data_IF_781834998757
#
_entry.id   IF_781834998757
#
_cell.length_a   1.000
_cell.length_b   1.000
_cell.length_c   1.000
_cell.angle_alpha   90.00
_cell.angle_beta   90.00
_cell.angle_gamma   90.00
#
_symmetry.space_group_name_H-M   'P 1'
#
loop_
_entity.id
_entity.type
_entity.pdbx_description
1 polymer ?
#
# COMPACT_ATOMS: atom_id res chain seq x y z
N UNK A 1 30.18 29.06 -8.33
CA UNK A 1 29.84 28.23 -9.66
C UNK A 1 28.68 27.07 -8.53
N UNK A 2 27.61 27.25 -8.68
CA UNK A 2 26.43 26.57 -7.58
C UNK A 2 25.89 25.90 -9.36
N UNK A 3 26.61 24.37 -9.58
CA UNK A 3 26.21 23.50 -10.50
C UNK A 3 24.26 23.03 -9.88
N UNK A 4 23.68 23.69 -10.66
CA UNK A 4 21.88 23.50 -10.10
C UNK A 4 22.22 22.44 -11.13
N UNK A 5 22.08 20.88 -10.71
CA UNK A 5 21.61 20.00 -11.57
C UNK A 5 19.86 19.95 -12.08
N UNK A 6 19.80 20.50 -13.46
CA UNK A 6 18.52 20.57 -14.00
C UNK A 6 18.19 19.19 -13.97
N UNK A 7 17.67 18.47 -13.28
CA UNK A 7 17.48 16.81 -13.42
C UNK A 7 16.21 17.17 -14.39
N UNK A 8 16.16 16.09 -15.55
CA UNK A 8 15.17 16.49 -17.01
C UNK A 8 13.67 15.88 -15.97
N UNK A 9 12.86 16.87 -15.63
CA UNK A 9 11.39 16.72 -15.38
C UNK A 9 10.96 15.88 -16.80
N UNK A 10 10.37 14.74 -16.22
CA UNK A 10 10.33 13.86 -17.27
C UNK A 10 8.23 13.99 -17.45
N UNK A 11 8.38 14.71 -18.40
CA UNK A 11 7.02 15.10 -18.17
C UNK A 11 6.16 13.99 -18.26
N UNK A 12 5.87 13.15 -18.20
CA UNK A 12 5.12 11.71 -18.27
C UNK A 12 3.57 12.10 -18.29
N UNK A 13 3.17 13.22 -19.57
CA UNK A 13 1.58 13.31 -19.74
C UNK A 13 1.55 11.78 -20.89
N UNK A 14 0.40 10.87 -20.71
CA UNK A 14 -0.17 10.47 -21.12
C UNK A 14 -1.56 10.20 -21.49
N UNK A 15 -1.48 9.79 -23.36
CA UNK A 15 -2.92 9.91 -23.57
C UNK A 15 -3.71 8.85 -23.49
N UNK A 16 -4.82 9.23 -22.84
CA UNK A 16 -6.09 8.15 -22.69
C UNK A 16 -7.11 7.96 -24.11
N UNK A 17 -7.09 6.51 -24.69
CA UNK A 17 -7.71 6.54 -25.38
C UNK A 17 -9.23 5.93 -25.49
N UNK A 18 -10.02 6.11 -26.34
CA UNK A 18 -10.94 5.02 -26.74
C UNK A 18 -11.53 4.21 -27.59
N UNK A 19 -11.29 3.08 -27.45
CA UNK A 19 -12.00 2.24 -28.92
C UNK A 19 -13.16 1.94 -28.77
N UNK A 20 -14.39 3.09 -29.56
CA UNK A 20 -16.26 2.67 -29.74
C UNK A 20 -15.89 0.89 -29.46
N UNK A 21 -17.06 0.81 -29.27
CA UNK A 21 -17.60 -0.79 -29.54
C UNK A 21 -17.93 -1.18 -30.58
N UNK A 22 -18.65 -0.16 -31.45
CA UNK A 22 -18.93 -0.01 -32.69
C UNK A 22 -17.61 -0.76 -34.00
N UNK A 23 -16.64 -0.86 -33.29
CA UNK A 23 -15.58 -1.08 -34.08
C UNK A 23 -14.96 -0.23 -35.15
N UNK A 24 -15.30 1.14 -34.47
CA UNK A 24 -14.55 2.78 -35.33
C UNK A 24 -13.23 2.86 -34.36
N UNK A 25 -12.79 3.68 -35.33
CA UNK A 25 -11.13 4.08 -35.53
C UNK A 25 -11.07 4.42 -33.60
N UNK A 26 -9.42 4.06 -33.01
CA UNK A 26 -9.79 4.62 -31.98
C UNK A 26 -10.03 6.29 -31.58
N UNK A 27 -10.00 6.70 -30.53
CA UNK A 27 -10.35 8.27 -30.24
C UNK A 27 -9.37 8.40 -29.03
N UNK A 28 -8.38 9.54 -29.26
CA UNK A 28 -8.02 10.37 -28.21
C UNK A 28 -8.78 10.96 -27.14
N UNK A 29 -9.52 10.33 -26.23
CA UNK A 29 -10.55 11.15 -25.21
C UNK A 29 -9.98 12.42 -24.81
N UNK A 30 -7.99 12.01 -24.14
CA UNK A 30 -7.63 13.62 -23.55
C UNK A 30 -6.28 13.48 -23.25
N UNK A 31 -5.70 13.94 -22.38
CA UNK A 31 -4.26 13.73 -21.78
C UNK A 31 -4.49 13.75 -19.97
N UNK A 32 -3.70 13.19 -19.44
CA UNK A 32 -3.15 13.06 -18.20
C UNK A 32 -1.75 13.49 -17.99
N UNK A 33 -1.91 14.34 -16.89
CA UNK A 33 -0.54 14.72 -16.43
C UNK A 33 -0.03 14.34 -15.33
N UNK A 34 0.96 13.42 -15.45
CA UNK A 34 0.99 12.72 -13.51
C UNK A 34 1.68 13.61 -12.60
N UNK A 35 2.31 14.07 -13.26
CA UNK A 35 3.50 15.20 -12.20
C UNK A 35 2.12 16.74 -11.43
N UNK A 36 1.08 17.11 -12.22
CA UNK A 36 0.22 17.79 -11.89
C UNK A 36 -1.05 16.92 -12.35
N UNK A 37 -1.93 15.93 -10.99
CA UNK A 37 -2.95 15.10 -11.68
C UNK A 37 -4.20 16.24 -12.28
N UNK A 38 -4.32 16.19 -13.33
CA UNK A 38 -5.48 16.82 -14.55
C UNK A 38 -5.36 16.02 -15.65
N UNK A 39 -7.13 16.11 -15.70
CA UNK A 39 -7.45 15.55 -17.34
C UNK A 39 -7.55 16.78 -18.28
N UNK A 40 -7.35 16.85 -19.25
CA UNK A 40 -7.57 17.98 -20.20
C UNK A 40 -8.10 16.64 -21.27
N UNK A 41 -9.23 17.34 -21.24
CA UNK A 41 -10.57 16.65 -22.45
C UNK A 41 -10.20 17.15 -24.16
N UNK A 42 -9.57 16.36 -25.15
CA UNK A 42 -9.48 16.54 -26.11
C UNK A 42 -10.75 16.22 -27.04
N UNK A 43 -11.63 15.68 -26.46
CA UNK A 43 -12.65 15.31 -27.42
C UNK A 43 -14.18 15.27 -26.57
N UNK A 44 -15.32 15.58 -27.81
CA UNK A 44 -16.59 15.32 -27.23
C UNK A 44 -17.38 13.66 -27.09
N UNK A 45 -16.48 12.60 -27.55
CA UNK A 45 -16.94 11.55 -27.88
C UNK A 45 -17.77 11.09 -26.74
N UNK A 46 -19.02 10.65 -27.14
CA UNK A 46 -20.02 9.90 -26.44
C UNK A 46 -20.61 8.88 -27.13
N UNK A 47 -20.42 7.60 -26.21
CA UNK A 47 -20.96 6.27 -26.37
C UNK A 47 -20.26 5.16 -25.43
N UNK A 48 -20.71 3.58 -26.15
CA UNK A 48 -19.85 3.20 -25.11
C UNK A 48 -18.35 2.80 -25.82
N UNK A 49 -17.57 2.47 -25.23
CA UNK A 49 -16.05 2.43 -25.65
C UNK A 49 -15.49 1.62 -24.48
N UNK A 50 -14.08 0.76 -25.50
CA UNK A 50 -12.69 0.60 -24.15
C UNK A 50 -12.27 1.46 -24.28
N UNK A 51 -12.02 2.21 -22.57
CA UNK A 51 -11.24 3.40 -22.34
C UNK A 51 -9.86 2.13 -22.08
N UNK A 52 -8.74 3.01 -22.66
CA UNK A 52 -7.68 2.23 -22.49
C UNK A 52 -6.26 3.31 -22.53
N UNK A 53 -4.89 2.99 -22.72
CA UNK A 53 -3.81 3.86 -23.33
C UNK A 53 -3.13 2.83 -24.34
N UNK A 54 -2.20 3.45 -24.94
CA UNK A 54 -1.22 2.92 -25.98
C UNK A 54 0.47 2.40 -25.22
N UNK A 55 0.38 1.23 -24.85
CA UNK A 55 1.64 0.61 -24.49
C UNK A 55 2.29 -0.04 -25.96
N UNK A 56 3.54 0.35 -25.90
CA UNK A 56 4.79 -0.48 -26.56
C UNK A 56 4.14 -0.21 -27.79
N UNK A 57 2.99 0.78 -28.70
CA UNK A 57 2.16 1.03 -29.65
C UNK A 57 1.06 0.76 -30.05
N UNK A 58 1.02 -0.46 -28.91
CA UNK A 58 -0.26 -1.62 -28.65
C UNK A 58 -1.53 -0.52 -28.11
N UNK A 59 -2.72 -0.46 -28.35
CA UNK A 59 -3.74 -0.07 -27.42
C UNK A 59 -4.15 -1.11 -26.19
N UNK A 60 -3.86 -1.03 -25.32
CA UNK A 60 -4.21 -1.78 -23.94
C UNK A 60 -5.82 -1.16 -23.70
N UNK A 61 -7.16 -2.55 -23.73
CA UNK A 61 -8.25 -2.06 -23.21
C UNK A 61 -8.34 -2.16 -21.84
N UNK A 62 -8.30 -1.31 -20.89
CA UNK A 62 -9.12 -1.22 -19.61
C UNK A 62 -10.14 -1.10 -19.23
N UNK A 63 -10.57 -0.56 -19.12
CA UNK A 63 -12.35 -0.53 -18.24
C UNK A 63 -13.10 -0.28 -19.93
N UNK A 64 -14.20 -1.26 -20.13
CA UNK A 64 -15.03 -0.91 -21.23
C UNK A 64 -16.19 -0.19 -20.29
N UNK A 65 -16.50 1.22 -20.90
CA UNK A 65 -17.68 2.18 -19.85
C UNK A 65 -18.41 3.10 -21.50
N UNK A 66 -20.09 3.39 -20.29
CA UNK A 66 -20.36 4.39 -21.24
C UNK A 66 -19.83 5.66 -21.25
N UNK A 67 -19.68 6.32 -22.08
CA UNK A 67 -19.31 7.91 -21.71
C UNK A 67 -20.25 8.87 -22.21
N UNK A 68 -20.59 9.50 -20.96
CA UNK A 68 -21.59 10.85 -21.54
C UNK A 68 -20.92 12.39 -21.80
N UNK A 69 -21.67 12.77 -22.69
CA UNK A 69 -20.76 13.98 -23.21
C UNK A 69 -20.92 15.30 -21.77
N UNK A 70 -22.02 15.35 -21.00
CA UNK A 70 -22.56 16.16 -20.64
C UNK A 70 -22.10 15.93 -19.06
N UNK A 71 -21.24 14.98 -19.20
CA UNK A 71 -20.69 14.60 -17.47
C UNK A 71 -19.40 14.58 -17.36
N UNK A 72 -19.17 15.49 -16.48
CA UNK A 72 -17.48 14.76 -15.87
C UNK A 72 -17.33 13.21 -16.03
N UNK A 73 -15.95 13.12 -16.18
CA UNK A 73 -15.15 12.36 -16.20
C UNK A 73 -14.10 11.87 -15.16
N UNK A 74 -14.51 10.91 -14.40
CA UNK A 74 -13.06 10.36 -13.03
C UNK A 74 -12.49 8.90 -13.27
N UNK A 75 -11.21 9.65 -13.20
CA UNK A 75 -10.63 8.35 -13.72
C UNK A 75 -9.28 8.39 -12.47
N UNK A 76 -9.17 6.95 -12.02
CA UNK A 76 -7.86 6.41 -11.19
C UNK A 76 -7.17 5.73 -11.92
N UNK A 77 -6.02 6.17 -11.54
CA UNK A 77 -4.99 5.65 -12.29
C UNK A 77 -3.57 5.34 -10.94
N UNK A 78 -3.72 4.09 -11.46
CA UNK A 78 -2.64 3.49 -10.69
C UNK A 78 -1.32 3.06 -11.50
N UNK A 79 -0.26 3.95 -10.55
CA UNK A 79 0.84 3.94 -11.38
C UNK A 79 1.84 3.39 -10.16
N UNK A 80 3.06 2.81 -10.76
CA UNK A 80 4.45 2.10 -10.45
C UNK A 80 5.17 2.18 -10.98
N UNK A 81 6.27 3.12 -10.38
CA UNK A 81 7.90 3.40 -10.79
C UNK A 81 7.40 4.27 -11.74
N UNK A 82 6.43 5.38 -12.55
CA UNK A 82 6.47 5.92 -13.02
C UNK A 82 5.76 5.37 -14.53
N UNK A 83 5.67 4.30 -14.30
CA UNK A 83 4.49 3.50 -15.03
C UNK A 83 2.95 2.96 -14.83
N UNK A 84 2.15 3.58 -15.68
CA UNK A 84 0.56 3.43 -15.36
C UNK A 84 0.18 1.67 -15.32
N UNK A 85 -0.35 1.34 -14.25
CA UNK A 85 -0.23 0.00 -13.97
C UNK A 85 -1.97 -0.61 -14.60
N UNK A 86 -2.48 0.43 -14.10
CA UNK A 86 -4.27 0.36 -14.33
C UNK A 86 -4.71 1.69 -13.99
N UNK A 87 -6.32 1.46 -15.04
CA UNK A 87 -6.86 2.78 -15.23
C UNK A 87 -8.27 1.90 -14.65
N UNK A 88 -9.36 2.82 -13.57
CA UNK A 88 -10.03 2.57 -13.53
C UNK A 88 -11.21 3.92 -13.76
N UNK A 89 -12.30 3.97 -14.45
CA UNK A 89 -13.06 4.72 -14.83
C UNK A 89 -14.57 4.52 -14.52
N UNK A 90 -14.47 6.00 -13.59
CA UNK A 90 -16.08 6.45 -12.74
C UNK A 90 -16.76 7.24 -13.42
N UNK A 91 -18.11 6.80 -13.79
CA UNK A 91 -19.68 8.06 -14.08
C UNK A 91 -20.13 8.53 -12.95
N UNK A 92 -20.55 9.66 -13.78
CA UNK A 92 -21.46 10.34 -12.94
C UNK A 92 -21.23 11.79 -12.20
N UNK A 93 -19.92 11.85 -12.40
CA UNK A 93 -19.54 13.67 -12.17
C UNK A 93 -20.38 14.25 -12.72
N UNK A 94 -20.53 15.92 -11.51
CA UNK A 94 -21.51 17.00 -12.55
C UNK A 94 -20.57 17.31 -13.43
N UNK A 95 -21.79 17.88 -14.70
CA UNK A 95 -20.89 18.36 -15.60
C UNK A 95 -19.70 18.78 -16.35
N UNK A 96 -19.38 19.58 -14.94
CA UNK A 96 -18.21 20.80 -14.88
C UNK A 96 -17.01 19.85 -13.95
N UNK A 97 -16.82 18.92 -13.91
CA UNK A 97 -15.72 18.08 -13.13
C UNK A 97 -15.61 16.95 -13.50
N UNK A 98 -14.00 16.85 -14.19
CA UNK A 98 -13.21 15.70 -14.84
C UNK A 98 -12.10 15.97 -13.45
N UNK A 99 -12.17 14.96 -13.05
CA UNK A 99 -11.09 14.72 -12.03
C UNK A 99 -10.76 13.48 -12.04
N UNK A 100 -9.48 13.39 -11.82
CA UNK A 100 -8.23 12.71 -11.57
C UNK A 100 -7.50 12.39 -10.45
N UNK A 101 -7.53 11.12 -9.85
CA UNK A 101 -7.10 10.45 -9.13
C UNK A 101 -5.85 9.37 -9.09
N UNK A 102 -4.47 9.95 -8.89
CA UNK A 102 -3.22 9.34 -9.32
C UNK A 102 -3.26 8.43 -7.78
N UNK A 103 -3.30 7.07 -8.10
CA UNK A 103 -2.75 6.27 -6.74
C UNK A 103 -1.01 5.78 -6.63
N UNK A 104 -0.06 6.22 -6.73
CA UNK A 104 0.74 5.61 -6.60
C UNK A 104 0.80 4.19 -5.46
N UNK A 105 1.38 3.08 -6.14
CA UNK A 105 1.30 2.23 -5.51
C UNK A 105 2.66 2.29 -4.05
N UNK A 106 2.51 3.35 -3.33
CA UNK A 106 3.40 3.21 -2.13
C UNK A 106 3.72 2.03 -1.57
N UNK A 107 5.19 1.41 -1.61
CA UNK A 107 5.59 0.16 -1.50
C UNK A 107 5.17 0.22 0.15
N UNK A 108 4.52 -1.46 0.16
CA UNK A 108 3.93 -1.71 1.51
C UNK A 108 5.15 -1.19 2.29
N UNK A 109 5.18 -1.23 3.80
CA UNK A 109 5.98 -0.65 4.81
C UNK A 109 6.88 -2.26 5.19
N UNK A 110 7.80 -2.74 4.76
CA UNK A 110 8.69 -3.37 4.67
C UNK A 110 8.02 -4.17 6.12
N UNK A 111 7.32 -5.83 5.93
CA UNK A 111 7.20 -6.54 7.46
C UNK A 111 8.49 -6.49 7.76
N UNK A 112 8.98 -6.08 9.28
CA UNK A 112 9.62 -6.45 9.88
C UNK A 112 9.84 -7.81 10.25
N UNK A 113 10.04 -9.07 9.08
CA UNK A 113 10.17 -10.13 9.42
C UNK A 113 11.21 -10.55 10.25
N UNK A 114 10.84 -10.32 11.80
CA UNK A 114 11.55 -11.49 12.90
C UNK A 114 11.67 -12.84 12.27
N UNK A 115 13.39 -12.90 11.94
CA UNK A 115 14.97 -13.96 12.05
C UNK A 115 13.54 -15.42 11.64
N UNK A 116 13.74 -15.56 10.55
CA UNK A 116 13.34 -17.20 10.10
C UNK A 116 13.87 -17.93 11.33
N UNK A 117 13.14 -18.47 12.11
CA UNK A 117 12.59 -19.44 13.18
C UNK A 117 13.76 -20.45 12.96
N UNK A 118 14.65 -20.67 13.08
CA UNK A 118 15.31 -21.36 12.63
C UNK A 118 15.13 -23.14 13.36
N UNK A 119 14.89 -23.80 12.20
CA UNK A 119 14.65 -25.20 12.01
C UNK A 119 15.66 -25.88 12.86
N UNK A 120 15.82 -26.33 14.04
CA UNK A 120 16.95 -27.45 14.46
C UNK A 120 16.11 -28.75 14.54
N UNK A 121 16.33 -29.73 13.66
CA UNK A 121 15.63 -30.84 13.55
C UNK A 121 14.17 -30.80 13.23
N UNK A 122 13.77 -30.15 12.52
CA UNK A 122 12.36 -30.37 12.21
C UNK A 122 11.50 -30.45 13.66
N UNK A 123 11.67 -29.97 13.92
CA UNK A 123 10.82 -29.35 15.35
C UNK A 123 10.64 -28.04 15.61
N UNK A 124 9.65 -27.40 15.99
CA UNK A 124 9.45 -25.98 16.88
C UNK A 124 9.62 -26.08 17.99
N UNK A 125 10.86 -25.58 18.34
CA UNK A 125 11.25 -25.05 19.51
C UNK A 125 10.94 -24.40 20.21
N UNK A 126 9.46 -24.50 21.07
CA UNK A 126 8.10 -24.08 21.95
C UNK A 126 9.99 -23.49 22.72
N UNK A 127 9.79 -22.34 23.00
CA UNK A 127 10.69 -21.51 23.85
C UNK A 127 10.52 -22.15 25.34
N UNK A 128 11.22 -23.04 25.88
CA UNK A 128 10.94 -23.36 26.97
C UNK A 128 10.42 -22.52 27.58
N UNK A 129 9.11 -22.58 29.04
CA UNK A 129 8.61 -21.80 29.61
C UNK A 129 9.47 -21.19 30.15
N UNK A 130 9.60 -20.11 30.06
CA UNK A 130 10.52 -18.95 31.57
C UNK A 130 10.02 -19.66 32.47
N UNK A 131 10.62 -20.16 33.35
CA UNK A 131 10.47 -20.80 34.57
C UNK A 131 10.13 -19.55 35.77
N UNK A 132 9.15 -19.88 36.29
CA UNK A 132 8.45 -18.76 36.92
C UNK A 132 9.44 -18.37 38.05
N UNK A 133 9.55 -17.00 38.34
CA UNK A 133 10.30 -16.63 39.58
C UNK A 133 10.48 -17.83 40.88
N UNK A 134 9.28 -17.95 40.74
CA UNK A 134 9.38 -19.04 41.87
C UNK A 134 9.85 -20.04 41.93
N UNK A 135 10.07 -20.88 40.42
CA UNK A 135 10.77 -22.03 40.54
C UNK A 135 11.92 -21.81 40.39
N UNK A 136 12.73 -20.44 40.45
CA UNK A 136 14.45 -20.18 40.51
C UNK A 136 14.91 -19.86 41.42
N UNK A 137 13.82 -19.25 42.69
CA UNK A 137 14.36 -18.58 43.96
C UNK A 137 13.66 -19.73 45.15
N UNK A 138 12.98 -20.96 44.78
CA UNK A 138 12.38 -21.92 45.87
C UNK A 138 13.46 -22.82 46.77
N UNK A 139 14.35 -22.94 46.07
CA UNK A 139 16.05 -23.20 46.55
C UNK A 139 16.44 -22.28 47.37
N UNK A 140 16.77 -21.26 47.59
CA UNK A 140 17.22 -20.32 48.40
C UNK A 140 15.98 -19.68 49.42
N UNK A 141 14.48 -20.20 49.24
CA UNK A 141 13.44 -19.21 49.87
C UNK A 141 13.03 -20.55 51.16
N UNK A 142 13.61 -21.51 50.80
CA UNK A 142 13.51 -22.50 51.71
C UNK A 142 14.10 -23.01 53.06
N UNK A 143 15.41 -22.55 52.92
CA UNK A 143 16.08 -22.89 53.79
C UNK A 143 16.47 -21.36 54.39
N UNK A 144 15.60 -20.24 54.52
CA UNK A 144 15.77 -18.77 54.89
C UNK A 144 14.38 -19.37 55.38
N UNK A 145 13.61 -19.68 55.36
CA UNK A 145 12.47 -19.76 56.06
C UNK A 145 12.43 -21.28 57.11
N UNK A 146 13.21 -21.98 56.78
CA UNK A 146 14.00 -22.92 57.64
C UNK A 146 14.37 -22.23 59.10
N UNK A 147 15.83 -21.44 58.37
CA UNK A 147 16.24 -20.48 59.57
C UNK A 147 15.92 -19.12 60.67
N UNK A 148 14.34 -18.97 59.68
CA UNK A 148 14.12 -17.74 60.79
C UNK A 148 12.85 -18.69 61.65
N UNK A 149 12.29 -19.59 61.34
CA UNK A 149 11.34 -20.60 62.03
C UNK A 149 12.23 -20.93 63.20
N UNK A 150 13.87 -21.55 63.07
CA UNK A 150 14.55 -22.28 64.11
C UNK A 150 15.39 -21.43 64.94
N UNK A 151 15.41 -20.28 64.03
CA UNK A 151 16.21 -19.27 65.10
C UNK A 151 14.97 -17.75 65.62
N UNK A 152 14.17 -17.76 64.93
CA UNK A 152 12.58 -16.61 65.72
C UNK A 152 12.35 -17.20 67.70
N UNK A 153 13.02 -18.46 68.18
CA UNK A 153 12.05 -18.56 69.06
C UNK A 153 13.35 -18.70 70.16
N UNK A 154 13.75 -17.27 70.35
CA UNK A 154 14.08 -16.98 71.97
C UNK A 154 13.68 -16.01 72.77
N UNK A 155 12.41 -16.17 73.53
CA UNK A 155 12.21 -15.47 75.03
C UNK A 155 12.93 -14.91 75.71
N UNK A 156 13.31 -13.44 75.80
CA UNK A 156 13.10 -13.07 77.73
C UNK A 156 11.81 -12.34 77.64
N UNK A 157 10.78 -12.39 78.58
CA UNK A 157 9.93 -11.33 79.67
C UNK A 157 11.06 -11.02 80.43
N UNK A 158 10.95 -9.45 80.80
CA UNK A 158 10.62 -8.86 81.87
C UNK A 158 11.94 -8.54 82.79
N UNK A 159 12.33 -7.32 83.17
CA UNK A 159 12.64 -6.52 84.06
C UNK A 159 12.39 -5.15 83.58
#
# INVERSE_FOLDING_TARGET
MLLIALLPSIVAATSILARPADGSAVVTLGTIDLDTPSFTSTSDFAGEACIGLNVAGDFVCHVLAQIEADKGKEFTIEAKDGVITKINFKKGLPAAEDTVTITTAQAAPEAAIKEPVQLVNNEILKDEPEKTFIQKYWMYIVPILLLLLLGGGAPEEGK
#
